data_IF_680881558731
#
_entry.id   IF_680881558731
#
_cell.length_a   1.000
_cell.length_b   1.000
_cell.length_c   1.000
_cell.angle_alpha   90.00
_cell.angle_beta   90.00
_cell.angle_gamma   90.00
#
_symmetry.space_group_name_H-M   'P 1'
#
loop_
_entity.id
_entity.type
_entity.pdbx_description
1 polymer ?
#
# COMPACT_ATOMS: atom_id res chain seq x y z
N UNK A 1 -58.45 31.36 -20.01
CA UNK A 1 -56.97 32.19 -19.68
C UNK A 1 -56.50 31.12 -19.15
N UNK A 2 -55.10 30.67 -19.72
CA UNK A 2 -54.49 29.83 -18.84
C UNK A 2 -53.99 31.15 -17.60
N UNK A 3 -53.71 30.45 -16.20
CA UNK A 3 -52.79 30.61 -15.34
C UNK A 3 -51.50 31.39 -15.41
N UNK A 4 -50.71 32.97 -15.22
CA UNK A 4 -49.56 33.02 -15.56
C UNK A 4 -48.43 32.55 -15.18
N UNK A 5 -47.11 31.74 -16.05
CA UNK A 5 -45.91 30.98 -15.38
C UNK A 5 -45.89 31.70 -13.75
N UNK A 6 -45.03 30.62 -12.72
CA UNK A 6 -44.91 30.95 -11.77
C UNK A 6 -43.44 32.04 -11.98
N UNK A 7 -42.92 32.93 -11.30
CA UNK A 7 -41.70 33.42 -11.10
C UNK A 7 -40.30 32.56 -11.07
N UNK A 8 -39.19 32.50 -12.40
CA UNK A 8 -38.13 31.77 -11.25
C UNK A 8 -37.72 32.10 -10.14
N UNK A 9 -37.02 30.81 -9.45
CA UNK A 9 -36.73 30.79 -8.08
C UNK A 9 -35.78 31.76 -8.16
N UNK A 10 -35.24 32.18 -6.95
CA UNK A 10 -33.76 33.43 -6.70
C UNK A 10 -32.75 32.37 -7.17
N UNK A 11 -31.77 32.75 -7.85
CA UNK A 11 -30.05 32.01 -7.79
C UNK A 11 -29.99 32.02 -6.27
N UNK A 12 -29.36 30.56 -6.01
CA UNK A 12 -28.91 29.66 -5.25
C UNK A 12 -27.34 30.99 -4.48
N UNK A 13 -27.03 30.99 -3.84
CA UNK A 13 -25.56 31.39 -3.25
C UNK A 13 -24.52 30.71 -3.66
N UNK A 14 -23.47 30.99 -4.36
CA UNK A 14 -21.97 30.14 -4.39
C UNK A 14 -21.85 29.57 -3.26
N UNK A 15 -21.66 28.31 -2.86
CA UNK A 15 -20.69 27.50 -1.57
C UNK A 15 -19.65 28.12 -1.53
N UNK A 16 -19.60 28.45 0.14
CA UNK A 16 -18.52 29.07 0.82
C UNK A 16 -17.64 28.69 0.10
N UNK A 17 -16.02 28.91 -0.02
CA UNK A 17 -14.92 29.02 -0.34
C UNK A 17 -14.40 28.01 0.64
N UNK A 18 -14.28 27.16 0.73
CA UNK A 18 -13.86 25.57 1.28
C UNK A 18 -12.37 26.19 1.48
N UNK A 19 -11.70 25.90 2.99
CA UNK A 19 -9.97 26.01 3.19
C UNK A 19 -9.40 25.65 2.32
N UNK A 20 -8.59 26.22 1.22
CA UNK A 20 -7.68 25.37 0.97
C UNK A 20 -6.65 24.93 1.40
N UNK A 21 -7.18 23.44 1.88
CA UNK A 21 -5.88 22.70 2.13
C UNK A 21 -4.93 22.47 1.13
N UNK A 22 -3.51 23.07 1.36
CA UNK A 22 -2.46 23.25 1.03
C UNK A 22 -2.00 21.78 0.96
N UNK A 23 -1.73 21.34 0.25
CA UNK A 23 -0.76 19.82 0.35
C UNK A 23 0.47 19.85 0.76
N UNK A 24 0.29 19.00 1.66
CA UNK A 24 1.84 18.50 2.29
C UNK A 24 3.18 18.78 1.23
N UNK A 25 4.08 19.38 1.73
CA UNK A 25 5.36 19.77 1.04
C UNK A 25 5.64 17.83 0.67
N UNK A 26 6.22 17.72 -0.50
CA UNK A 26 6.68 16.64 -0.48
C UNK A 26 8.52 16.57 0.01
N UNK A 27 8.38 15.13 0.70
CA UNK A 27 9.22 15.26 1.48
C UNK A 27 10.95 14.63 0.48
N UNK A 28 11.95 14.89 1.27
CA UNK A 28 13.18 14.47 0.62
C UNK A 28 13.17 13.12 1.33
N UNK A 29 13.72 12.06 0.68
CA UNK A 29 14.00 11.01 0.76
C UNK A 29 14.70 10.53 2.12
N UNK A 30 15.48 11.45 2.92
CA UNK A 30 15.84 10.94 4.18
C UNK A 30 14.29 11.11 5.26
N UNK A 31 13.88 12.48 4.94
CA UNK A 31 12.58 13.04 5.72
C UNK A 31 11.30 11.44 5.36
N UNK A 32 11.52 11.06 4.43
CA UNK A 32 10.70 9.70 3.48
C UNK A 32 11.21 8.87 4.69
N UNK A 33 12.07 8.31 5.04
CA UNK A 33 12.49 6.83 4.96
C UNK A 33 12.49 7.34 6.86
N UNK A 34 12.80 8.49 7.02
CA UNK A 34 12.80 8.76 8.74
C UNK A 34 11.54 8.26 9.31
N UNK A 35 10.48 9.19 8.56
CA UNK A 35 8.75 9.31 8.70
C UNK A 35 8.30 7.82 8.61
N UNK A 36 8.66 7.63 7.89
CA UNK A 36 7.96 6.04 7.44
C UNK A 36 8.57 4.54 8.49
N UNK A 37 9.95 4.64 8.93
CA UNK A 37 10.30 3.47 9.72
C UNK A 37 9.65 4.06 11.38
N UNK A 38 9.49 5.64 11.71
CA UNK A 38 9.08 6.19 12.79
C UNK A 38 7.42 5.30 12.75
N UNK A 39 6.87 5.76 11.71
CA UNK A 39 5.22 4.94 11.32
C UNK A 39 5.19 3.57 11.78
N UNK A 40 6.07 2.85 10.96
CA UNK A 40 5.90 1.33 11.08
C UNK A 40 6.08 0.90 12.39
N UNK A 41 6.90 1.58 13.19
CA UNK A 41 7.30 0.87 14.41
C UNK A 41 6.12 1.80 15.27
N UNK A 42 5.90 2.38 15.28
CA UNK A 42 4.35 2.84 16.07
C UNK A 42 3.12 2.19 15.69
N UNK A 43 2.65 1.53 14.82
CA UNK A 43 2.20 0.51 14.09
C UNK A 43 2.69 -0.86 14.37
N UNK A 44 3.58 -1.26 15.21
CA UNK A 44 3.97 -2.20 15.35
C UNK A 44 4.25 -3.38 14.44
N UNK A 45 4.26 -2.78 13.15
CA UNK A 45 4.29 -3.81 11.66
C UNK A 45 5.76 -4.15 11.52
N UNK A 46 6.22 -5.45 11.30
CA UNK A 46 6.93 -5.93 10.62
C UNK A 46 7.30 -5.51 9.09
N UNK A 47 9.11 -4.91 8.98
CA UNK A 47 9.17 -4.52 7.70
C UNK A 47 10.65 -4.89 7.37
N UNK A 48 11.19 -4.97 5.92
CA UNK A 48 12.69 -4.76 6.09
C UNK A 48 13.02 -3.56 5.15
N UNK A 49 14.06 -3.77 4.96
CA UNK A 49 15.00 -2.60 3.65
C UNK A 49 15.22 -4.00 2.39
N UNK A 50 14.66 -3.00 1.06
CA UNK A 50 14.94 -3.40 0.03
C UNK A 50 13.61 -3.48 -0.61
N UNK A 51 13.55 -4.74 -1.85
CA UNK A 51 12.11 -4.44 -2.65
C UNK A 51 11.50 -6.17 -2.68
N UNK A 52 10.63 -6.46 -2.91
CA UNK A 52 10.10 -7.86 -3.44
C UNK A 52 10.23 -7.75 -5.08
N UNK A 53 10.74 -8.28 -5.89
CA UNK A 53 10.86 -8.46 -7.75
C UNK A 53 9.58 -9.86 -7.71
N UNK A 54 9.49 -9.45 -9.01
CA UNK A 54 8.34 -10.23 -9.85
C UNK A 54 6.71 -10.77 -9.61
N UNK A 55 5.65 -11.00 -9.87
CA UNK A 55 4.36 -11.17 -9.00
C UNK A 55 4.06 -9.42 -8.97
N UNK A 56 4.18 -8.30 -9.60
CA UNK A 56 3.75 -7.05 -9.80
C UNK A 56 2.18 -7.21 -9.76
N UNK A 57 1.52 -6.40 -8.62
CA UNK A 57 -0.04 -6.49 -9.13
C UNK A 57 -0.64 -5.15 -9.14
N UNK A 58 0.42 -4.22 -9.36
CA UNK A 58 0.42 -2.62 -9.44
C UNK A 58 0.57 -1.83 -8.12
N UNK A 59 0.53 -0.63 -8.48
CA UNK A 59 0.94 0.68 -7.64
C UNK A 59 0.17 1.97 -7.35
N UNK A 60 0.26 2.76 -6.51
CA UNK A 60 -0.24 3.73 -6.13
C UNK A 60 0.66 5.17 -5.49
N UNK A 61 0.34 6.10 -5.11
CA UNK A 61 1.06 6.98 -4.69
C UNK A 61 0.52 6.95 -3.15
N UNK A 62 1.02 7.06 -1.97
CA UNK A 62 0.80 6.80 -0.81
C UNK A 62 1.41 8.15 0.12
N UNK A 63 1.96 8.87 -0.06
CA UNK A 63 2.60 10.32 0.58
C UNK A 63 1.12 10.92 1.18
N UNK A 64 0.62 10.74 2.53
CA UNK A 64 1.80 10.91 3.22
C UNK A 64 1.75 9.82 4.18
N UNK A 65 0.97 8.80 4.09
CA UNK A 65 0.78 7.14 5.08
C UNK A 65 1.75 6.82 4.38
N UNK A 66 2.47 6.56 3.42
CA UNK A 66 3.78 5.77 3.43
C UNK A 66 3.65 4.37 3.79
N UNK A 67 4.53 3.45 4.02
CA UNK A 67 4.55 2.46 4.23
C UNK A 67 3.30 1.49 5.12
N UNK A 68 2.59 2.36 6.38
CA UNK A 68 1.53 2.42 7.00
C UNK A 68 0.59 2.19 6.04
N UNK A 69 0.33 3.31 5.07
CA UNK A 69 -0.73 3.01 4.24
C UNK A 69 -0.62 1.95 3.38
N UNK A 70 0.05 1.77 2.55
CA UNK A 70 0.88 0.55 1.58
C UNK A 70 0.99 -0.87 2.15
N UNK A 71 1.11 -1.37 3.62
CA UNK A 71 0.37 -1.98 4.35
C UNK A 71 -0.61 -2.78 4.41
N UNK A 72 -1.59 -1.20 4.36
CA UNK A 72 -3.21 -1.93 4.72
C UNK A 72 -3.99 -1.73 3.25
N UNK A 73 -2.98 -1.11 2.23
CA UNK A 73 -3.72 -1.04 0.73
C UNK A 73 -3.44 -2.59 0.52
N UNK A 74 -2.47 -3.26 0.88
CA UNK A 74 -1.89 -4.62 0.48
C UNK A 74 -3.14 -5.36 1.13
N UNK A 75 -3.12 -5.07 2.45
CA UNK A 75 -4.08 -6.55 3.47
C UNK A 75 -5.80 -6.26 3.00
N UNK A 76 -5.99 -5.33 2.22
CA UNK A 76 -7.49 -5.25 1.36
C UNK A 76 -7.33 -5.77 0.41
N UNK A 77 -6.36 -6.35 -0.31
CA UNK A 77 -6.61 -7.36 -1.55
C UNK A 77 -6.26 -8.86 -0.98
N UNK A 78 -6.90 -9.80 -1.40
CA UNK A 78 -6.64 -11.05 -0.71
C UNK A 78 -5.13 -12.11 -1.89
N UNK A 79 -5.35 -11.03 -2.99
CA UNK A 79 -4.35 -11.67 -4.21
C UNK A 79 -2.83 -10.68 -3.44
N UNK A 80 -2.64 -10.20 -2.86
CA UNK A 80 -1.68 -9.48 -2.40
C UNK A 80 -1.24 -9.59 -1.04
N UNK A 81 0.05 -10.28 -1.03
CA UNK A 81 1.32 -11.17 -0.82
C UNK A 81 2.22 -10.88 0.03
N UNK A 82 3.00 -9.26 -1.18
CA UNK A 82 3.79 -8.77 -0.30
C UNK A 82 3.68 -7.20 -0.84
N UNK A 83 4.70 -6.45 -0.43
CA UNK A 83 4.06 -4.95 -0.46
C UNK A 83 5.71 -4.25 -0.28
N UNK A 84 6.03 -3.33 -1.76
CA UNK A 84 6.92 -2.22 -1.18
C UNK A 84 6.28 -1.18 -0.99
N UNK A 85 7.06 -0.13 -0.20
CA UNK A 85 6.82 1.85 -0.06
C UNK A 85 8.39 1.95 -0.38
N UNK A 86 8.30 2.49 -1.54
CA UNK A 86 9.45 3.46 -2.21
C UNK A 86 9.66 4.83 -2.08
N UNK A 87 10.23 5.54 -1.38
CA UNK A 87 10.71 6.67 -0.62
C UNK A 87 11.56 7.70 -1.76
N UNK A 88 11.93 6.72 -2.79
CA UNK A 88 12.25 7.67 -4.13
C UNK A 88 11.17 8.58 -4.92
N UNK A 89 10.13 7.62 -5.02
CA UNK A 89 9.14 8.07 -5.90
C UNK A 89 7.29 8.72 -4.94
N UNK A 90 7.50 8.10 -3.67
CA UNK A 90 6.47 8.11 -2.50
C UNK A 90 5.13 6.71 -3.13
N UNK A 91 5.54 6.07 -4.26
CA UNK A 91 4.63 4.69 -4.90
C UNK A 91 4.69 3.90 -3.79
N UNK A 92 3.66 2.75 -3.36
CA UNK A 92 3.32 1.55 -2.73
C UNK A 92 3.04 0.61 -4.14
N UNK A 93 3.90 -0.81 -3.96
CA UNK A 93 4.03 -1.68 -5.07
C UNK A 93 3.26 -2.65 -4.53
N UNK A 94 1.97 -3.41 -5.15
CA UNK A 94 1.58 -4.43 -4.65
C UNK A 94 2.27 -5.68 -5.04
N UNK A 95 2.57 -7.24 -4.32
CA UNK A 95 2.95 -8.12 -5.26
C UNK A 95 2.36 -9.27 -5.02
N UNK A 96 2.16 -10.60 -5.96
CA UNK A 96 1.36 -11.42 -5.79
C UNK A 96 1.96 -13.00 -5.01
N UNK A 97 1.60 -14.04 -5.18
CA UNK A 97 2.13 -15.37 -4.93
C UNK A 97 3.61 -15.28 -5.87
N UNK A 98 4.58 -15.55 -5.18
CA UNK A 98 5.97 -15.97 -5.50
C UNK A 98 6.51 -14.59 -5.64
N UNK A 99 7.76 -14.62 -6.24
CA UNK A 99 8.94 -13.03 -6.31
C UNK A 99 9.79 -13.65 -5.60
N UNK A 100 10.89 -13.08 -5.25
CA UNK A 100 11.84 -12.74 -4.21
C UNK A 100 11.81 -11.89 -3.30
N UNK A 101 12.92 -11.78 -2.42
CA UNK A 101 13.32 -10.17 -1.76
C UNK A 101 14.50 -10.25 -2.09
N UNK A 102 14.85 -9.00 -2.48
CA UNK A 102 16.21 -8.34 -3.20
C UNK A 102 16.23 -7.35 -2.25
N UNK A 103 17.93 -7.70 -1.85
CA UNK A 103 18.87 -7.00 -0.37
C UNK A 103 18.99 -5.15 -0.79
N UNK A 104 18.77 -4.90 0.17
CA UNK A 104 19.03 -2.98 0.43
C UNK A 104 20.39 -2.91 -0.69
N UNK A 105 20.11 -2.07 -1.86
CA UNK A 105 21.24 -1.71 -2.29
C UNK A 105 21.18 0.19 -2.60
N UNK A 106 22.17 0.69 -2.64
CA UNK A 106 21.85 2.27 -2.29
C UNK A 106 22.42 2.59 -3.99
N UNK A 107 22.65 1.74 -4.99
CA UNK A 107 22.98 2.31 -6.38
C UNK A 107 21.60 2.35 -7.01
N UNK A 108 20.90 1.21 -6.90
CA UNK A 108 19.43 0.63 -7.22
C UNK A 108 18.38 1.96 -6.60
N UNK A 109 19.02 2.60 -5.18
CA UNK A 109 17.62 3.10 -4.54
C UNK A 109 16.94 2.47 -3.39
N UNK A 110 16.89 0.92 -3.12
CA UNK A 110 16.74 0.19 -2.59
C UNK A 110 16.84 0.15 -1.61
N UNK A 111 17.82 0.95 -0.76
CA UNK A 111 18.12 1.48 0.87
C UNK A 111 17.45 2.17 1.50
N UNK A 112 16.26 2.75 0.13
CA UNK A 112 14.77 3.43 0.86
C UNK A 112 13.62 2.93 0.53
N UNK A 113 13.87 1.50 0.30
CA UNK A 113 12.53 1.32 -0.16
C UNK A 113 12.49 -0.28 1.28
N UNK A 114 10.91 -0.05 1.57
CA UNK A 114 10.42 -0.54 2.71
C UNK A 114 9.63 -1.86 1.76
N UNK A 115 10.02 -3.32 2.92
CA UNK A 115 9.15 -3.64 2.04
C UNK A 115 8.87 -5.10 3.48
N UNK A 116 7.27 -5.55 2.91
CA UNK A 116 6.64 -6.50 4.21
C UNK A 116 5.82 -7.56 3.49
N UNK A 117 5.43 -7.78 4.29
CA UNK A 117 4.27 -9.34 4.05
C UNK A 117 2.79 -8.83 4.81
N UNK A 118 1.90 -9.22 3.56
CA UNK A 118 0.53 -9.43 4.12
C UNK A 118 -0.15 -10.76 4.92
N UNK A 119 -0.87 -10.64 6.03
CA UNK A 119 -1.52 -11.35 6.46
C UNK A 119 -2.41 -12.64 5.69
N UNK A 120 -2.45 -12.45 4.29
CA UNK A 120 -2.66 -13.26 3.48
C UNK A 120 -1.36 -14.10 3.50
N UNK A 121 -0.42 -14.01 2.85
CA UNK A 121 0.83 -14.54 2.76
C UNK A 121 1.09 -15.72 3.73
N UNK A 122 0.56 -14.83 5.36
CA UNK A 122 1.31 -15.92 6.44
C UNK A 122 0.20 -17.19 6.78
N UNK A 123 -1.37 -16.34 5.56
CA UNK A 123 -2.39 -17.70 5.77
C UNK A 123 -2.27 -18.46 4.88
N UNK A 124 -1.56 -18.13 3.87
CA UNK A 124 -1.31 -19.79 2.62
C UNK A 124 -0.32 -20.34 3.16
N UNK A 125 1.01 -19.58 3.34
CA UNK A 125 1.95 -20.35 3.85
C UNK A 125 1.17 -21.88 5.11
N UNK A 126 0.29 -21.49 5.59
CA UNK A 126 0.04 -22.31 7.10
C UNK A 126 -1.14 -23.42 5.79
N UNK A 127 -2.00 -22.73 5.25
CA UNK A 127 -2.78 -23.58 4.63
C UNK A 127 -2.25 -24.96 3.39
N UNK A 128 -0.94 -23.94 2.88
CA UNK A 128 0.21 -25.25 2.10
C UNK A 128 0.75 -25.87 2.72
N UNK A 129 1.22 -25.89 4.00
CA UNK A 129 2.08 -26.53 5.11
C UNK A 129 0.95 -27.83 5.16
N UNK A 130 -0.24 -27.30 6.11
CA UNK A 130 -0.98 -28.25 5.98
C UNK A 130 -1.55 -29.53 4.71
N UNK A 131 -2.04 -28.93 3.74
CA UNK A 131 -1.70 -29.88 2.58
C UNK A 131 -0.68 -30.67 2.07
N UNK A 132 0.63 -30.49 2.22
CA UNK A 132 1.45 -31.58 2.17
C UNK A 132 1.76 -32.53 2.91
N UNK A 133 0.63 -32.80 3.98
CA UNK A 133 0.92 -34.00 4.41
C UNK A 133 0.10 -35.40 3.83
N UNK A 134 1.22 -35.48 2.97
CA UNK A 134 0.90 -36.74 2.07
C UNK A 134 -0.04 -37.95 2.51
N UNK A 135 -0.84 -38.64 2.56
CA UNK A 135 -0.99 -40.05 2.94
C UNK A 135 0.22 -40.79 3.21
N UNK A 136 0.43 -41.83 4.24
CA UNK A 136 1.38 -42.54 3.74
C UNK A 136 1.81 -43.28 3.03
N UNK A 137 2.80 -43.42 2.02
CA UNK A 137 2.95 -44.19 1.28
C UNK A 137 2.33 -46.13 1.79
N UNK A 138 1.21 -46.59 1.02
CA UNK A 138 1.22 -48.03 1.12
C UNK A 138 1.88 -48.59 0.67
N UNK A 139 2.36 -49.46 1.78
CA UNK A 139 3.82 -50.61 1.31
C UNK A 139 2.96 -51.52 0.40
N UNK A 140 3.68 -51.83 -0.80
CA UNK A 140 3.13 -53.49 -1.34
C UNK A 140 4.24 -54.48 -1.37
#
# INVERSE_FOLDING_TARGET
>A
PPPPPPPPPPPVPPPPSGPTTTAPPLPDKGECTTKTEAALKAASLNYRLGGWSYSHLGGEYMWPGGAVACSSFCESDTECMHWNFNCNDLTCHKYGRGGYEEDPDGQFGRDVMFLGDSSHHARRLKEDATSTTRPPAKEL
#
